data_IF_216061366329
#
_entry.id   IF_216061366329
#
_cell.length_a   1.000
_cell.length_b   1.000
_cell.length_c   1.000
_cell.angle_alpha   90.00
_cell.angle_beta   90.00
_cell.angle_gamma   90.00
#
_symmetry.space_group_name_H-M   'P 1'
#
loop_
_entity.id
_entity.type
_entity.pdbx_description
1 polymer ?
#
# COMPACT_ATOMS: atom_id res chain seq x y z
N UNK A 1 -6.89 -7.44 6.16
CA UNK A 1 -7.35 -6.12 6.95
C UNK A 1 -6.16 -6.30 8.22
N UNK A 2 -6.57 -4.60 9.22
CA UNK A 2 -5.80 -5.03 10.11
C UNK A 2 -6.40 -5.03 11.36
N UNK A 3 -6.88 -6.19 12.65
CA UNK A 3 -8.06 -5.96 13.22
C UNK A 3 -7.81 -4.84 14.55
N UNK A 4 -6.78 -4.01 14.81
CA UNK A 4 -6.85 -3.07 15.52
C UNK A 4 -7.19 -1.86 15.31
N UNK A 5 -7.64 -1.87 13.76
CA UNK A 5 -7.89 -0.84 13.24
C UNK A 5 -9.30 -0.52 12.29
N UNK A 6 -9.62 0.81 12.33
CA UNK A 6 -10.93 0.39 11.82
C UNK A 6 -11.14 1.23 10.52
N UNK A 7 -11.50 0.14 9.47
CA UNK A 7 -11.66 0.35 7.88
C UNK A 7 -12.67 1.44 7.84
N UNK A 8 -12.55 2.53 7.07
CA UNK A 8 -12.91 4.13 6.48
C UNK A 8 -13.41 3.36 4.69
N UNK A 9 -12.34 2.94 4.30
CA UNK A 9 -12.62 2.48 2.80
C UNK A 9 -11.16 1.96 2.32
N UNK A 10 -10.96 1.25 1.34
CA UNK A 10 -9.45 0.41 1.04
C UNK A 10 -9.16 1.27 -0.57
N UNK A 11 -10.31 2.12 -1.05
CA UNK A 11 -9.58 3.08 -2.08
C UNK A 11 -9.98 4.04 -2.14
N UNK A 12 -10.78 4.80 -2.94
CA UNK A 12 -11.10 6.53 -3.14
C UNK A 12 -11.75 7.07 -1.89
N UNK A 13 -10.63 7.73 -1.55
CA UNK A 13 -10.87 8.87 -0.32
C UNK A 13 -10.79 10.08 -0.70
N UNK A 14 -11.14 11.08 0.31
CA UNK A 14 -11.16 12.28 0.35
C UNK A 14 -11.08 13.11 1.37
N UNK A 15 -9.99 13.87 1.32
CA UNK A 15 -9.79 14.68 2.34
C UNK A 15 -10.13 16.51 2.85
N UNK A 16 -11.71 16.35 3.29
CA UNK A 16 -12.12 17.82 3.23
C UNK A 16 -11.38 18.71 4.70
N UNK A 17 -12.19 19.66 4.98
CA UNK A 17 -12.15 20.48 5.89
C UNK A 17 -11.83 20.57 7.15
N UNK A 18 -12.87 18.71 7.05
CA UNK A 18 -13.37 18.71 8.63
C UNK A 18 -13.01 17.50 8.64
N UNK A 19 -11.68 16.73 7.63
CA UNK A 19 -11.47 15.40 7.52
C UNK A 19 -11.36 14.59 6.74
N UNK A 20 -10.91 13.07 6.94
CA UNK A 20 -11.01 12.39 5.68
C UNK A 20 -12.55 11.06 5.39
N UNK A 21 -13.04 11.23 4.68
CA UNK A 21 -14.63 10.41 3.98
C UNK A 21 -13.93 9.45 2.47
N UNK A 22 -14.69 8.44 2.62
CA UNK A 22 -14.60 7.51 1.76
C UNK A 22 -15.53 7.69 0.86
N UNK A 23 -15.86 7.77 -0.44
CA UNK A 23 -17.04 7.86 -1.32
C UNK A 23 -17.32 6.81 -2.33
N UNK A 24 -17.07 5.50 -2.20
CA UNK A 24 -17.49 4.16 -2.22
C UNK A 24 -18.26 3.57 -1.02
N UNK A 25 -18.84 2.65 -1.36
CA UNK A 25 -19.67 2.28 -0.02
C UNK A 25 -19.56 1.17 -0.07
N UNK A 26 -18.48 -0.01 -0.52
CA UNK A 26 -18.03 -1.04 -0.74
C UNK A 26 -16.34 -1.33 -1.19
N UNK A 27 -15.97 -2.31 -0.83
CA UNK A 27 -14.03 -2.52 -1.28
C UNK A 27 -14.49 -3.68 -3.04
N UNK A 28 -13.28 -3.64 -3.55
CA UNK A 28 -13.02 -4.28 -4.02
C UNK A 28 -11.47 -4.87 -4.51
N UNK A 29 -11.32 -6.11 -3.38
CA UNK A 29 -10.55 -6.84 -3.00
C UNK A 29 -9.66 -8.03 -4.62
N UNK A 30 -8.70 -8.25 -4.46
CA UNK A 30 -8.05 -9.35 -5.05
C UNK A 30 -8.63 -10.89 -4.29
N UNK A 31 -9.22 -12.10 -5.00
CA UNK A 31 -9.53 -13.15 -4.93
C UNK A 31 -8.30 -14.40 -4.78
N UNK A 32 -7.50 -13.98 -5.65
CA UNK A 32 -6.25 -14.83 -5.75
C UNK A 32 -5.93 -15.49 -4.87
N UNK A 33 -5.54 -16.64 -4.57
CA UNK A 33 -5.02 -17.54 -3.21
C UNK A 33 -5.99 -16.96 -2.20
N UNK A 34 -6.98 -16.67 -1.85
CA UNK A 34 -7.64 -16.05 -0.96
C UNK A 34 -8.20 -17.05 0.36
N UNK A 35 -8.10 -17.02 1.38
CA UNK A 35 -8.16 -18.39 2.26
C UNK A 35 -8.35 -17.61 3.73
N UNK A 36 -9.71 -18.28 4.67
CA UNK A 36 -9.71 -17.85 6.07
C UNK A 36 -8.84 -17.58 6.90
N UNK A 37 -7.76 -18.00 6.89
CA UNK A 37 -6.83 -18.27 7.38
C UNK A 37 -5.50 -16.88 7.65
N UNK A 38 -5.54 -16.42 5.88
CA UNK A 38 -4.83 -15.11 5.59
C UNK A 38 -5.65 -14.04 5.45
N UNK A 39 -6.57 -13.90 4.96
CA UNK A 39 -7.66 -12.79 4.94
C UNK A 39 -9.18 -13.10 5.44
N UNK A 40 -9.32 -13.42 6.74
CA UNK A 40 -10.63 -13.49 7.04
C UNK A 40 -11.55 -12.95 7.49
N UNK A 41 -11.54 -11.53 7.54
CA UNK A 41 -12.16 -10.49 7.04
C UNK A 41 -12.61 -10.58 5.79
N UNK A 42 -12.23 -10.59 4.57
CA UNK A 42 -12.54 -10.57 3.23
C UNK A 42 -13.31 -11.54 3.06
N UNK A 43 -12.55 -13.06 2.87
CA UNK A 43 -13.22 -14.07 3.29
C UNK A 43 -14.53 -14.39 3.70
N UNK A 44 -14.66 -13.52 4.98
CA UNK A 44 -16.16 -13.80 5.83
C UNK A 44 -16.93 -12.74 4.98
N UNK A 45 -16.29 -11.53 4.36
CA UNK A 45 -17.29 -10.85 3.58
C UNK A 45 -17.86 -11.25 2.49
N UNK A 46 -17.44 -11.91 1.76
CA UNK A 46 -18.07 -13.18 0.80
C UNK A 46 -19.33 -13.52 1.38
N UNK A 47 -20.33 -13.09 0.63
CA UNK A 47 -21.68 -13.95 0.81
C UNK A 47 -23.03 -13.18 -0.06
N UNK A 48 -23.94 -13.45 0.16
CA UNK A 48 -24.75 -13.47 -0.64
C UNK A 48 -24.98 -11.50 -0.74
N UNK A 49 -24.59 -10.83 -2.30
CA UNK A 49 -24.83 -9.38 -2.41
C UNK A 49 -23.51 -8.63 -2.61
N UNK A 50 -22.06 -10.25 -2.75
CA UNK A 50 -21.07 -10.07 -3.09
C UNK A 50 -20.98 -10.55 -4.97
N UNK A 51 -20.01 -9.72 -5.28
CA UNK A 51 -19.64 -9.93 -6.85
C UNK A 51 -18.38 -10.25 -6.91
N UNK A 52 -18.51 -11.54 -7.64
CA UNK A 52 -17.27 -12.08 -8.43
C UNK A 52 -17.26 -11.67 -10.00
N UNK A 53 -15.55 -11.74 -10.02
CA UNK A 53 -14.94 -11.52 -11.51
C UNK A 53 -13.73 -12.32 -11.79
N UNK A 54 -14.18 -12.89 -12.52
CA UNK A 54 -12.85 -13.53 -12.97
C UNK A 54 -12.34 -14.97 -12.09
N UNK A 55 -13.19 -14.92 -11.13
CA UNK A 55 -13.40 -16.16 -9.98
C UNK A 55 -14.11 -17.41 -10.72
N UNK A 56 -13.60 -18.61 -10.83
CA UNK A 56 -14.28 -19.65 -11.17
C UNK A 56 -15.09 -20.86 -10.20
N UNK A 57 -16.32 -20.75 -10.08
CA UNK A 57 -17.14 -21.79 -9.18
C UNK A 57 -17.59 -23.28 -10.02
N UNK A 58 -17.68 -24.28 -9.21
CA UNK A 58 -18.63 -25.45 -9.43
C UNK A 58 -19.76 -24.82 -10.07
N UNK A 59 -20.61 -25.68 -11.42
CA UNK A 59 -21.73 -25.14 -11.36
C UNK A 59 -22.91 -25.74 -10.54
N UNK A 60 -22.65 -27.02 -9.75
CA UNK A 60 -23.28 -27.80 -9.27
C UNK A 60 -23.60 -27.95 -7.70
N UNK A 61 -21.87 -27.45 -7.00
CA UNK A 61 -22.20 -27.47 -6.08
C UNK A 61 -21.86 -26.27 -5.28
N UNK A 62 -21.52 -24.80 -6.24
CA UNK A 62 -21.70 -23.67 -6.03
C UNK A 62 -20.37 -23.16 -5.54
N UNK A 63 -19.85 -24.14 -5.01
CA UNK A 63 -18.22 -24.27 -4.51
C UNK A 63 -17.26 -23.24 -5.42
N UNK A 64 -16.63 -22.14 -4.50
CA UNK A 64 -15.87 -21.22 -5.52
C UNK A 64 -14.42 -21.75 -5.49
N UNK A 65 -13.62 -21.61 -6.34
CA UNK A 65 -12.31 -21.75 -6.15
C UNK A 65 -11.41 -20.54 -6.55
N UNK A 66 -10.73 -20.52 -5.85
CA UNK A 66 -10.08 -18.67 -5.55
C UNK A 66 -8.41 -18.61 -6.03
N UNK A 67 -8.18 -20.33 -6.21
CA UNK A 67 -6.59 -20.70 -6.45
C UNK A 67 -6.91 -21.49 -8.31
N UNK A 68 -7.76 -21.41 -8.70
CA UNK A 68 -8.06 -21.65 -10.06
C UNK A 68 -7.37 -20.14 -10.86
N UNK A 69 -6.82 -20.16 -12.12
CA UNK A 69 -6.24 -18.89 -12.61
C UNK A 69 -6.13 -19.10 -14.37
N UNK A 70 -7.06 -20.11 -15.01
CA UNK A 70 -7.88 -20.75 -15.74
C UNK A 70 -8.07 -19.60 -16.86
N UNK A 71 -8.62 -18.23 -16.46
CA UNK A 71 -9.17 -17.43 -17.23
C UNK A 71 -8.06 -16.32 -17.09
N UNK A 72 -7.36 -16.24 -15.44
CA UNK A 72 -6.96 -14.63 -15.60
C UNK A 72 -6.10 -14.64 -14.23
N UNK A 73 -4.87 -14.59 -13.31
CA UNK A 73 -4.76 -14.24 -12.09
C UNK A 73 -5.45 -12.79 -11.48
N UNK A 74 -6.17 -12.08 -12.37
CA UNK A 74 -6.54 -10.74 -11.94
C UNK A 74 -7.83 -11.12 -11.96
N UNK A 75 -8.41 -12.07 -10.59
CA UNK A 75 -9.66 -12.15 -9.82
C UNK A 75 -10.11 -11.14 -8.65
N UNK A 76 -11.25 -10.57 -9.09
CA UNK A 76 -11.74 -9.78 -7.75
C UNK A 76 -12.97 -10.01 -7.53
N UNK A 77 -13.38 -9.49 -6.13
CA UNK A 77 -14.69 -9.35 -5.71
C UNK A 77 -14.96 -8.31 -4.61
N UNK A 78 -16.10 -7.70 -5.09
CA UNK A 78 -17.00 -6.59 -4.52
C UNK A 78 -17.76 -6.79 -3.63
N UNK A 79 -17.90 -6.59 -2.16
CA UNK A 79 -18.75 -6.33 -1.45
C UNK A 79 -19.53 -5.16 -0.87
N UNK A 80 -20.16 -5.06 -0.29
CA UNK A 80 -20.05 -3.71 0.42
C UNK A 80 -19.77 -3.36 1.89
N UNK A 81 -19.45 -2.37 2.33
CA UNK A 81 -18.43 -2.09 2.95
C UNK A 81 -18.58 -2.81 4.52
N UNK A 82 -20.09 -2.40 4.68
CA UNK A 82 -20.40 -3.20 5.91
C UNK A 82 -20.28 -4.57 6.55
N UNK A 83 -20.04 -5.15 5.10
CA UNK A 83 -19.51 -6.51 5.20
C UNK A 83 -18.46 -7.50 6.33
N UNK A 84 -17.46 -5.80 6.25
CA UNK A 84 -16.33 -5.87 7.08
C UNK A 84 -16.93 -5.71 8.66
N UNK A 85 -16.28 -6.38 9.55
CA UNK A 85 -16.77 -5.98 11.07
C UNK A 85 -16.18 -5.06 11.92
N UNK A 86 -14.73 -4.59 11.29
CA UNK A 86 -14.13 -3.58 11.80
C UNK A 86 -13.85 -1.81 10.92
N UNK A 87 -15.57 -2.08 9.85
CA UNK A 87 -15.75 -1.01 9.39
C UNK A 87 -16.63 -0.26 10.39
N UNK A 88 -15.99 1.39 9.91
CA UNK A 88 -16.65 2.88 10.72
C UNK A 88 -17.63 2.91 9.88
N UNK A 89 -18.96 2.98 10.33
CA UNK A 89 -19.80 3.31 9.47
C UNK A 89 -20.72 4.90 10.49
N UNK A 90 -20.84 5.45 9.97
CA UNK A 90 -20.45 6.00 8.25
C UNK A 90 -18.82 5.93 7.85
N UNK A 91 -18.47 6.25 6.83
CA UNK A 91 -17.10 5.94 6.56
C UNK A 91 -16.23 7.24 6.00
N UNK A 92 -16.35 8.34 8.15
CA UNK A 92 -15.71 9.06 7.70
C UNK A 92 -14.69 9.35 9.26
N UNK A 93 -13.67 10.12 9.19
CA UNK A 93 -12.61 10.15 10.17
C UNK A 93 -12.21 11.48 10.40
N UNK A 94 -11.90 12.36 11.65
CA UNK A 94 -10.60 13.34 11.54
C UNK A 94 -9.51 13.20 10.63
N UNK A 95 -8.88 14.27 10.78
CA UNK A 95 -7.67 14.29 10.19
C UNK A 95 -6.60 13.44 10.20
N UNK A 96 -6.23 12.90 8.95
CA UNK A 96 -4.89 11.88 9.30
C UNK A 96 -3.75 12.14 10.27
N UNK A 97 -3.03 11.38 11.05
CA UNK A 97 -1.74 12.10 11.60
C UNK A 97 -0.79 11.35 10.86
N UNK A 98 -1.03 10.52 10.04
CA UNK A 98 0.23 9.78 8.86
C UNK A 98 -0.43 9.37 7.71
N UNK A 99 0.26 9.96 6.34
CA UNK A 99 0.02 9.70 5.13
C UNK A 99 1.04 8.76 4.51
N UNK A 100 1.17 8.08 3.97
CA UNK A 100 1.52 6.57 3.95
C UNK A 100 1.93 6.41 2.42
N UNK A 101 2.82 6.21 1.59
CA UNK A 101 2.77 6.67 0.20
C UNK A 101 3.17 4.75 0.38
N UNK A 102 2.76 3.80 -0.49
CA UNK A 102 2.97 2.68 -0.75
C UNK A 102 3.69 2.73 -1.89
N UNK A 103 5.05 2.41 -2.27
CA UNK A 103 5.87 1.68 -3.22
C UNK A 103 6.04 0.35 -3.52
N UNK A 104 6.36 -0.16 -4.92
CA UNK A 104 6.76 -1.47 -4.89
C UNK A 104 8.49 -0.85 -5.56
N UNK A 105 9.36 -1.25 -4.83
CA UNK A 105 10.70 -1.03 -5.96
C UNK A 105 11.04 -2.14 -6.59
N UNK A 106 10.72 -2.92 -7.69
CA UNK A 106 11.64 -3.93 -8.34
C UNK A 106 12.92 -4.09 -8.33
N UNK A 107 13.71 -2.57 -7.96
CA UNK A 107 15.29 -2.72 -8.52
C UNK A 107 15.79 -2.68 -6.80
N UNK A 108 15.33 -2.65 -5.80
CA UNK A 108 15.82 -3.39 -4.07
C UNK A 108 16.52 -2.13 -3.87
N UNK A 109 16.62 -1.15 -4.45
CA UNK A 109 17.20 0.36 -4.01
C UNK A 109 16.86 1.46 -2.80
N UNK A 110 15.42 1.27 -3.01
CA UNK A 110 14.71 1.57 -2.06
C UNK A 110 14.49 1.34 -0.52
N UNK A 111 14.56 1.78 0.26
CA UNK A 111 14.60 1.47 1.92
C UNK A 111 13.25 1.29 2.09
N UNK A 112 12.57 0.14 3.42
CA UNK A 112 11.59 -0.21 3.48
C UNK A 112 10.70 0.71 4.05
N UNK A 113 10.95 1.58 4.87
CA UNK A 113 10.43 2.98 5.18
C UNK A 113 11.67 4.15 5.18
N UNK A 114 10.91 5.34 4.92
CA UNK A 114 11.14 6.73 5.13
C UNK A 114 10.80 7.88 5.52
N UNK A 115 10.98 9.03 6.46
CA UNK A 115 10.04 9.86 6.43
C UNK A 115 10.71 10.83 5.41
N UNK A 116 9.35 11.59 5.09
CA UNK A 116 9.49 12.53 4.04
C UNK A 116 9.27 13.93 4.75
N UNK A 117 9.86 15.57 3.97
CA UNK A 117 9.52 16.17 3.68
C UNK A 117 8.62 16.45 3.15
N UNK A 118 7.40 17.83 2.96
CA UNK A 118 6.92 18.42 2.33
C UNK A 118 7.17 18.39 1.11
N UNK A 119 8.27 18.62 0.90
CA UNK A 119 8.51 19.13 -0.72
C UNK A 119 9.06 17.49 -1.36
N UNK A 120 9.51 16.47 -0.47
CA UNK A 120 9.49 14.97 -1.08
C UNK A 120 8.26 14.21 -0.84
N UNK A 121 7.19 14.17 -0.06
CA UNK A 121 6.10 14.42 -0.60
C UNK A 121 5.36 14.58 -1.59
N UNK A 122 5.36 15.40 -2.37
CA UNK A 122 4.96 16.02 -3.23
C UNK A 122 5.72 15.33 -4.36
N UNK A 123 7.44 15.15 -3.93
CA UNK A 123 7.31 14.55 -5.00
C UNK A 123 7.06 13.27 -5.49
N UNK A 124 6.95 12.97 -4.65
CA UNK A 124 6.40 10.76 -4.59
C UNK A 124 5.19 10.82 -4.87
N UNK A 125 4.46 11.67 -4.45
CA UNK A 125 2.75 12.04 -4.75
C UNK A 125 2.88 12.35 -6.48
N UNK A 126 3.29 13.09 -7.34
CA UNK A 126 3.04 12.98 -8.24
C UNK A 126 3.83 12.16 -9.60
N UNK A 127 4.93 11.60 -8.58
CA UNK A 127 5.76 10.74 -9.67
C UNK A 127 4.37 9.50 -9.50
N UNK A 128 4.38 8.86 -8.43
CA UNK A 128 3.02 7.93 -8.38
C UNK A 128 3.92 6.57 -8.75
N UNK A 129 5.30 6.83 -8.18
CA UNK A 129 6.42 5.88 -8.35
C UNK A 129 5.72 3.88 -7.98
N UNK A 130 5.62 3.16 -8.65
CA UNK A 130 5.40 2.10 -8.08
C UNK A 130 6.12 0.70 -9.00
N UNK A 131 5.49 -0.89 -9.00
CA UNK A 131 5.91 -1.42 -10.35
C UNK A 131 4.47 -2.22 -10.29
N UNK A 132 4.23 -2.52 -11.02
CA UNK A 132 3.22 -3.37 -12.11
C UNK A 132 3.98 -4.75 -11.71
N UNK A 133 2.90 -5.59 -10.65
CA UNK A 133 3.66 -7.03 -10.40
C UNK A 133 2.50 -8.29 -11.12
N UNK A 134 3.19 -9.53 -11.38
CA UNK A 134 2.69 -10.19 -11.94
C UNK A 134 1.15 -10.53 -11.30
N UNK A 135 0.21 -11.14 -12.15
CA UNK A 135 -1.72 -11.21 -11.44
C UNK A 135 -2.10 -9.27 -11.40
N UNK A 136 -1.26 -8.29 -11.77
CA UNK A 136 -1.79 -6.65 -11.58
C UNK A 136 -2.81 -6.57 -12.76
N UNK A 137 -2.69 -7.28 -14.26
CA UNK A 137 -2.60 -6.94 -15.47
C UNK A 137 -2.63 -7.69 -16.46
N UNK A 138 -3.43 -8.38 -17.14
CA UNK A 138 -2.83 -9.25 -18.14
C UNK A 138 -1.77 -8.80 -18.92
N UNK A 139 -0.74 -10.25 -18.98
CA UNK A 139 0.93 -9.57 -19.54
C UNK A 139 1.77 -9.26 -19.12
N UNK A 140 1.54 -8.99 -17.70
CA UNK A 140 2.58 -8.77 -17.23
C UNK A 140 2.93 -10.37 -16.30
N UNK A 141 4.44 -10.18 -16.08
CA UNK A 141 4.88 -11.50 -15.73
C UNK A 141 5.92 -11.37 -15.11
N UNK A 142 6.54 -10.46 -15.22
CA UNK A 142 7.80 -9.51 -14.17
C UNK A 142 7.51 -8.14 -13.65
N UNK A 143 8.32 -7.96 -12.68
CA UNK A 143 8.18 -6.55 -12.18
C UNK A 143 8.16 -5.51 -13.19
N UNK A 144 7.53 -4.48 -13.51
CA UNK A 144 7.59 -3.66 -14.26
C UNK A 144 7.69 -2.21 -14.01
N UNK A 145 8.68 -1.35 -13.73
CA UNK A 145 8.34 0.05 -12.97
C UNK A 145 7.13 1.01 -13.96
N UNK A 146 6.58 1.33 -12.69
CA UNK A 146 5.27 1.86 -13.51
C UNK A 146 5.46 3.45 -12.81
N UNK A 147 4.70 4.80 -13.43
CA UNK A 147 4.36 6.05 -12.54
C UNK A 147 2.86 6.16 -13.05
N UNK A 148 1.84 6.76 -11.63
CA UNK A 148 0.58 6.69 -11.72
C UNK A 148 0.50 8.20 -11.01
N UNK A 149 0.62 9.79 -11.49
CA UNK A 149 0.62 10.51 -11.52
C UNK A 149 -0.16 10.37 -10.05
N UNK A 150 -0.20 10.52 -8.68
CA UNK A 150 -0.90 11.25 -7.73
C UNK A 150 -1.91 9.92 -7.28
N UNK A 151 -1.23 8.80 -7.57
CA UNK A 151 -1.63 7.36 -7.67
C UNK A 151 -3.08 7.29 -8.22
N UNK A 152 -3.40 7.97 -9.05
CA UNK A 152 -4.81 8.09 -10.09
C UNK A 152 -4.99 8.71 -10.90
N UNK A 153 -3.81 8.25 -12.01
CA UNK A 153 -3.69 9.10 -12.95
C UNK A 153 -4.44 9.41 -14.01
N UNK A 154 -5.73 7.83 -13.87
CA UNK A 154 -6.72 7.95 -15.30
C UNK A 154 -7.67 8.71 -14.74
N UNK A 155 -8.05 9.20 -13.22
CA UNK A 155 -8.96 9.99 -12.61
C UNK A 155 -8.61 11.27 -12.38
N UNK A 156 -7.55 11.77 -12.55
CA UNK A 156 -7.05 13.32 -12.29
C UNK A 156 -7.88 14.01 -13.76
N UNK A 157 -8.60 15.34 -13.11
CA UNK A 157 -9.24 16.11 -14.08
C UNK A 157 -8.20 17.77 -14.00
N UNK A 158 -7.27 17.77 -12.88
CA UNK A 158 -6.43 19.13 -13.09
C UNK A 158 -5.28 18.35 -13.02
N UNK A 159 -4.28 19.46 -13.42
CA UNK A 159 -2.77 18.91 -13.35
C UNK A 159 -2.05 18.44 -11.82
N UNK A 160 -1.16 17.31 -12.06
CA UNK A 160 -0.80 17.07 -10.79
C UNK A 160 -0.55 17.57 -9.94
N UNK A 161 -0.13 18.53 -10.14
CA UNK A 161 1.08 19.71 -9.28
C UNK A 161 -0.46 20.45 -8.25
N UNK A 162 -1.48 20.62 -9.38
CA UNK A 162 -2.67 21.29 -7.82
C UNK A 162 -2.39 19.88 -6.70
N UNK A 163 -2.74 18.76 -7.23
CA UNK A 163 -3.44 17.79 -5.51
C UNK A 163 -2.27 17.78 -4.84
N UNK A 164 -0.94 17.90 -5.78
CA UNK A 164 0.27 17.70 -4.53
C UNK A 164 0.72 19.17 -3.66
N UNK A 165 -0.33 20.30 -4.10
CA UNK A 165 -0.32 21.28 -3.34
C UNK A 165 -0.90 21.38 -2.68
N UNK A 166 -1.91 20.79 -2.78
CA UNK A 166 -3.27 20.58 -1.69
C UNK A 166 -3.16 19.85 -0.95
N UNK A 167 -2.37 18.39 -0.80
CA UNK A 167 -1.90 17.32 -0.40
C UNK A 167 -0.64 18.33 1.10
N UNK A 168 -0.12 19.34 0.55
CA UNK A 168 1.03 19.74 1.09
C UNK A 168 0.33 20.36 2.33
N UNK A 169 -0.36 21.52 1.95
CA UNK A 169 -1.23 22.25 2.18
C UNK A 169 -1.82 21.97 3.82
N UNK A 170 -2.65 20.73 3.77
CA UNK A 170 -3.31 19.76 4.43
C UNK A 170 -2.69 19.45 5.60
N UNK A 171 -1.71 18.55 5.27
CA UNK A 171 -0.42 17.80 5.84
C UNK A 171 0.02 19.35 6.93
N UNK A 172 0.76 20.08 6.50
CA UNK A 172 1.04 21.06 7.53
C UNK A 172 -0.27 21.94 8.19
N UNK A 173 -1.29 22.06 7.52
CA UNK A 173 -2.23 22.66 8.89
C UNK A 173 -2.55 21.81 9.55
N UNK A 174 -2.51 20.45 9.54
CA UNK A 174 -3.37 19.55 10.54
C UNK A 174 -2.06 18.56 11.27
N UNK A 175 -0.65 19.14 10.68
CA UNK A 175 0.66 18.60 11.74
C UNK A 175 0.67 16.91 10.83
N UNK A 176 0.60 16.57 9.99
CA UNK A 176 0.36 14.91 9.28
C UNK A 176 2.15 14.56 8.97
N UNK A 177 2.22 13.35 9.41
CA UNK A 177 3.81 13.48 9.14
C UNK A 177 3.63 12.34 7.20
N UNK A 178 4.57 12.09 6.95
CA UNK A 178 4.79 11.97 5.35
C UNK A 178 5.75 10.60 5.44
N UNK A 179 5.06 9.95 4.59
CA UNK A 179 6.04 8.20 5.23
C UNK A 179 6.05 7.60 3.39
N UNK A 180 7.34 7.30 2.97
CA UNK A 180 7.43 6.33 1.95
C UNK A 180 7.92 5.25 2.41
N UNK A 181 6.79 3.96 1.92
CA UNK A 181 6.59 2.75 2.69
C UNK A 181 7.05 1.79 1.01
N UNK A 182 8.03 0.95 0.99
CA UNK A 182 8.63 0.15 0.12
C UNK A 182 7.96 -1.37 0.28
N UNK A 183 7.54 -1.77 -0.56
CA UNK A 183 7.11 -3.27 -0.39
C UNK A 183 7.73 -4.16 -1.55
N UNK A 184 8.62 -3.57 -1.99
CA UNK A 184 9.12 -4.03 -3.09
C UNK A 184 9.87 -4.92 -2.87
N UNK A 185 11.12 -5.14 -3.65
CA UNK A 185 12.78 -6.11 -3.07
C UNK A 185 13.70 -5.30 -2.65
N UNK A 186 14.23 -6.27 -1.76
CA UNK A 186 15.90 -6.08 -1.18
C UNK A 186 16.74 -7.11 -1.54
N UNK A 187 17.74 -6.80 -1.15
CA UNK A 187 18.92 -7.50 -1.48
C UNK A 187 19.66 -8.21 -3.11
N UNK A 188 18.81 -7.22 -3.59
CA UNK A 188 19.18 -7.17 -5.20
C UNK A 188 17.62 -6.38 -6.03
N UNK A 189 17.98 -6.53 -7.02
CA UNK A 189 16.74 -6.57 -8.26
C UNK A 189 15.81 -7.66 -8.00
N UNK A 190 14.48 -7.65 -8.94
CA UNK A 190 13.86 -8.67 -9.20
C UNK A 190 14.67 -9.97 -10.21
N UNK A 191 14.55 -11.13 -9.13
CA UNK A 191 15.54 -12.46 -10.15
C UNK A 191 16.56 -12.34 -8.91
N UNK A 192 17.13 -11.67 -8.66
CA UNK A 192 17.92 -11.72 -7.66
C UNK A 192 17.88 -11.22 -5.63
N UNK A 193 16.96 -10.06 -5.90
CA UNK A 193 16.65 -9.93 -4.35
C UNK A 193 15.31 -10.93 -3.83
N UNK A 194 14.97 -10.65 -2.45
CA UNK A 194 13.58 -10.85 -2.11
C UNK A 194 12.97 -9.68 -2.32
N UNK A 195 11.41 -10.28 -2.56
CA UNK A 195 10.86 -9.48 -1.77
C UNK A 195 10.15 -9.25 -0.34
N UNK A 196 9.86 -7.96 -0.01
CA UNK A 196 9.87 -7.30 1.37
C UNK A 196 8.91 -8.13 2.17
N UNK A 197 8.83 -8.63 3.29
CA UNK A 197 8.00 -9.71 3.76
C UNK A 197 6.52 -9.18 4.45
N UNK A 198 5.46 -9.11 4.50
CA UNK A 198 4.19 -8.61 4.97
C UNK A 198 4.82 -8.44 6.30
N UNK A 199 5.45 -9.66 7.13
CA UNK A 199 5.73 -9.18 8.75
C UNK A 199 6.54 -8.04 8.71
N UNK A 200 7.75 -7.55 7.85
CA UNK A 200 8.19 -6.19 8.09
C UNK A 200 7.30 -5.09 7.75
N UNK A 201 6.77 -4.89 6.68
CA UNK A 201 5.47 -4.15 6.13
C UNK A 201 4.55 -3.73 7.43
N UNK A 202 4.52 -4.70 7.38
CA UNK A 202 3.42 -4.74 8.96
C UNK A 202 3.56 -4.39 10.38
N UNK A 203 5.09 -4.20 10.72
CA UNK A 203 5.89 -3.82 11.90
C UNK A 203 6.00 -2.01 11.46
N UNK A 204 6.97 -2.15 10.52
CA UNK A 204 6.88 -0.79 9.89
C UNK A 204 5.32 0.51 10.02
N UNK A 205 4.07 -0.76 9.79
CA UNK A 205 3.39 0.11 10.05
C UNK A 205 2.32 0.23 11.60
N UNK A 206 2.95 -0.50 11.91
CA UNK A 206 2.76 -0.21 13.34
C UNK A 206 3.73 0.73 13.61
N UNK A 207 4.82 0.70 13.88
CA UNK A 207 5.37 1.59 14.45
C UNK A 207 5.38 3.14 13.86
N UNK A 208 5.04 3.12 12.85
CA UNK A 208 4.33 4.31 11.93
C UNK A 208 3.13 4.81 12.90
N UNK A 209 2.22 4.31 12.98
CA UNK A 209 0.79 4.25 13.90
C UNK A 209 1.24 4.77 15.49
N UNK A 210 2.41 3.99 15.71
CA UNK A 210 2.09 4.20 17.38
C UNK A 210 3.51 5.55 18.05
N UNK A 211 4.00 6.10 16.87
CA UNK A 211 4.64 7.52 16.25
C UNK A 211 6.27 7.02 16.67
N UNK A 212 6.45 5.86 16.96
CA UNK A 212 8.27 5.10 17.40
C UNK A 212 8.84 5.54 16.51
N UNK A 213 8.43 5.65 15.73
CA UNK A 213 9.62 6.22 14.29
C UNK A 213 9.78 7.51 14.06
N UNK A 214 8.98 8.10 15.11
CA UNK A 214 9.36 9.83 15.07
C UNK A 214 10.30 10.65 15.59
N UNK A 215 10.53 9.51 16.67
CA UNK A 215 11.48 10.14 17.73
C UNK A 215 13.04 8.91 17.13
N UNK A 216 12.92 8.50 16.23
CA UNK A 216 14.34 7.60 15.90
C UNK A 216 15.12 8.49 14.98
N UNK A 217 16.67 8.10 15.76
CA UNK A 217 17.56 9.08 14.80
C UNK A 217 17.27 8.45 13.41
N UNK A 218 17.57 9.10 12.27
CA UNK A 218 18.01 8.75 11.11
C UNK A 218 19.14 9.26 10.13
N UNK A 219 19.34 7.96 9.17
CA UNK A 219 20.50 8.65 8.31
C UNK A 219 19.69 8.97 6.90
N UNK A 220 20.62 10.08 6.10
CA UNK A 220 20.38 10.26 4.79
C UNK A 220 20.84 9.48 3.57
N UNK A 221 19.84 8.95 2.73
CA UNK A 221 20.01 8.52 1.87
C UNK A 221 21.03 9.30 1.01
N UNK A 222 22.27 9.21 0.50
CA UNK A 222 23.26 10.07 -0.30
C UNK A 222 22.83 10.34 -1.95
N UNK A 223 21.69 9.49 -2.52
CA UNK A 223 21.03 9.13 -3.50
C UNK A 223 20.15 9.97 -3.50
N UNK A 224 19.25 9.41 -2.32
CA UNK A 224 17.82 9.77 -2.77
C UNK A 224 17.68 11.28 -1.72
N UNK A 225 18.43 11.28 -0.91
CA UNK A 225 18.13 12.46 -0.13
C UNK A 225 16.81 12.23 1.32
N UNK A 226 16.91 10.99 1.21
CA UNK A 226 15.66 10.60 2.17
C UNK A 226 16.03 10.60 3.66
N UNK A 227 15.00 10.52 4.37
CA UNK A 227 15.48 10.24 5.59
C UNK A 227 15.53 8.62 6.14
N UNK A 228 16.13 7.76 6.59
CA UNK A 228 16.15 6.40 6.70
C UNK A 228 15.86 6.04 8.51
N UNK A 229 15.07 5.65 8.99
CA UNK A 229 15.23 5.08 10.55
C UNK A 229 16.32 4.27 10.64
N UNK A 230 17.33 4.46 11.45
CA UNK A 230 18.25 3.30 12.17
C UNK A 230 18.07 2.36 12.77
N UNK A 231 16.47 2.82 13.03
CA UNK A 231 16.09 1.15 13.47
C UNK A 231 14.67 1.28 13.83
N UNK A 232 13.93 0.00 13.23
CA UNK A 232 12.57 0.31 13.71
C UNK A 232 12.10 -1.04 14.39
N UNK A 233 10.86 -1.06 15.73
CA UNK A 233 10.49 -1.96 16.48
C UNK A 233 9.94 -3.62 15.35
N UNK A 234 10.59 -4.60 15.18
CA UNK A 234 9.88 -5.46 14.82
C UNK A 234 10.78 -5.65 13.35
N UNK A 235 11.78 -4.98 13.14
CA UNK A 235 12.61 -5.32 11.68
C UNK A 235 13.75 -5.04 11.71
N UNK A 236 14.59 -6.09 11.29
CA UNK A 236 16.17 -5.93 11.33
C UNK A 236 16.57 -4.50 10.82
N UNK A 237 17.87 -3.67 11.63
CA UNK A 237 18.28 -3.08 11.20
C UNK A 237 18.85 -3.07 9.80
N UNK A 238 19.49 -4.30 9.66
CA UNK A 238 20.01 -4.73 8.27
C UNK A 238 19.02 -4.10 7.13
N UNK A 239 18.27 -4.70 6.95
CA UNK A 239 16.61 -4.39 6.14
C UNK A 239 16.64 -2.79 5.85
N UNK A 240 16.88 -2.08 7.15
CA UNK A 240 16.42 -1.27 6.65
C UNK A 240 17.48 -0.08 5.96
N UNK A 241 18.70 -0.63 5.70
CA UNK A 241 19.40 0.01 4.74
C UNK A 241 19.61 -0.84 3.35
N UNK A 242 19.08 -0.43 2.38
CA UNK A 242 19.11 -1.50 1.39
C UNK A 242 20.58 -1.77 0.67
N UNK A 243 21.85 -0.81 1.00
CA UNK A 243 23.00 -1.03 0.60
C UNK A 243 23.61 -2.20 1.20
N UNK A 244 23.07 -2.57 2.63
CA UNK A 244 24.07 -3.49 3.69
C UNK A 244 22.98 -4.61 2.84
N UNK A 245 21.62 -5.20 2.35
CA UNK A 245 21.17 -5.80 1.96
C UNK A 245 22.00 -6.95 0.84
N UNK A 246 22.49 -6.09 0.36
CA UNK A 246 23.42 -6.74 -0.92
C UNK A 246 24.38 -7.46 -0.87
N UNK A 247 24.98 -8.49 -1.90
CA UNK A 247 25.65 -9.09 -1.79
C UNK A 247 26.98 -8.44 -2.42
N UNK A 248 26.86 -7.59 -3.08
CA UNK A 248 27.94 -6.71 -2.84
C UNK A 248 27.12 -4.89 -2.87
N UNK A 249 27.77 -4.19 -1.62
CA UNK A 249 27.28 -3.01 -1.17
C UNK A 249 27.92 -1.89 -1.83
N UNK A 250 28.93 -2.51 -2.52
CA UNK A 250 29.68 -1.19 -3.47
C UNK A 250 29.19 -1.51 -5.23
N UNK A 251 28.27 -2.35 -5.42
CA UNK A 251 27.61 -2.68 -6.42
C UNK A 251 26.71 -1.07 -6.80
#
# INVERSE_FOLDING_TARGET
ADPKRKLIGDDEHCWSPDGVFNIEGGCYAKMINLSPEQEPEIYNALKFGSVLENVIYDEQTREVDFDDVSITQNTRGSYPIEYIPSAKIPCMGGHPNNVIFLTCDAFGVLPPVSRLTSAQAMYHFISGYTAKVAGTEIGITEPEATFSPCFGGPFLVHHPAKYAELLAQKMEAHGASAWLVNTGWSGGAYGTGSRMSLRHTRAIIDAIHSGALLNIATVTDPIFGIEIPVECPGVSSDVLQPRMTWANPAA
#
